data_IF_552231191115
#
_entry.id   IF_552231191115
#
_cell.length_a   1.000
_cell.length_b   1.000
_cell.length_c   1.000
_cell.angle_alpha   90.00
_cell.angle_beta   90.00
_cell.angle_gamma   90.00
#
_symmetry.space_group_name_H-M   'P 1'
#
loop_
_entity.id
_entity.type
_entity.pdbx_description
1 polymer ?
#
# COMPACT_ATOMS: atom_id res chain seq x y z
N UNK A 1 39.86 -33.56 -48.32
CA UNK A 1 39.96 -34.23 -46.81
C UNK A 1 38.91 -34.92 -45.92
N UNK A 2 39.82 -36.39 -45.23
CA UNK A 2 39.25 -36.87 -44.32
C UNK A 2 38.19 -36.47 -43.84
N UNK A 3 37.61 -37.82 -43.70
CA UNK A 3 36.52 -38.14 -42.37
C UNK A 3 37.02 -37.67 -41.06
N UNK A 4 36.01 -37.33 -40.54
CA UNK A 4 36.00 -37.76 -38.92
C UNK A 4 34.10 -38.35 -38.45
N UNK A 5 34.10 -39.07 -38.68
CA UNK A 5 33.19 -40.30 -37.38
C UNK A 5 33.20 -39.25 -36.12
N UNK A 6 32.11 -39.54 -34.82
CA UNK A 6 31.72 -40.68 -34.58
C UNK A 6 30.20 -40.30 -33.59
N UNK A 7 29.23 -40.84 -33.82
CA UNK A 7 28.34 -42.14 -33.10
C UNK A 7 27.87 -41.78 -31.72
N UNK A 8 26.54 -41.59 -31.49
CA UNK A 8 25.53 -43.20 -30.89
C UNK A 8 25.74 -42.36 -29.56
N UNK A 9 24.65 -41.88 -29.03
CA UNK A 9 23.48 -42.97 -28.38
C UNK A 9 22.33 -42.18 -27.85
N UNK A 10 21.46 -42.63 -27.78
CA UNK A 10 19.99 -42.80 -27.51
C UNK A 10 19.41 -43.14 -26.14
N UNK A 11 19.17 -42.53 -24.75
CA UNK A 11 18.81 -42.79 -23.87
C UNK A 11 17.34 -41.96 -23.59
N UNK A 12 16.23 -42.94 -23.98
CA UNK A 12 14.53 -42.44 -23.56
C UNK A 12 15.06 -42.74 -22.02
N UNK A 13 14.98 -42.25 -21.41
CA UNK A 13 13.84 -42.02 -20.04
C UNK A 13 12.35 -41.42 -19.87
N UNK A 14 11.38 -42.49 -19.70
CA UNK A 14 9.97 -42.39 -19.20
C UNK A 14 9.84 -41.64 -18.19
N UNK A 15 9.16 -40.74 -18.25
CA UNK A 15 8.33 -40.20 -16.56
C UNK A 15 7.06 -40.77 -16.64
N UNK A 16 7.27 -41.82 -15.96
CA UNK A 16 5.89 -42.36 -15.13
C UNK A 16 4.66 -41.24 -14.56
N UNK A 17 3.77 -41.88 -15.02
CA UNK A 17 3.01 -40.72 -14.16
C UNK A 17 2.56 -41.70 -13.56
N UNK A 18 2.08 -41.42 -12.14
CA UNK A 18 1.92 -41.80 -11.05
C UNK A 18 0.13 -40.83 -11.19
N UNK A 19 -0.60 -41.26 -11.24
CA UNK A 19 -2.04 -41.18 -10.85
C UNK A 19 -2.34 -41.49 -9.63
N UNK A 20 -2.26 -41.02 -8.70
CA UNK A 20 -2.75 -41.02 -7.31
C UNK A 20 -4.25 -40.59 -7.48
N UNK A 21 -5.14 -41.60 -7.41
CA UNK A 21 -6.46 -41.55 -7.06
C UNK A 21 -6.69 -42.86 -6.46
N UNK A 22 -6.77 -40.88 -4.94
CA UNK A 22 -6.88 -41.41 -3.31
C UNK A 22 -8.37 -40.59 -3.28
N UNK A 23 -9.44 -41.40 -3.42
CA UNK A 23 -10.66 -40.49 -2.62
C UNK A 23 -10.47 -39.74 -1.40
N UNK A 24 -11.25 -38.52 -1.50
CA UNK A 24 -10.89 -37.77 -0.22
C UNK A 24 -11.67 -36.51 -0.80
N UNK A 25 -12.82 -36.64 -0.78
CA UNK A 25 -13.92 -34.91 -1.01
C UNK A 25 -12.87 -33.91 -0.26
N UNK A 26 -12.32 -33.42 -0.38
CA UNK A 26 -11.74 -32.56 0.05
C UNK A 26 -13.26 -31.25 -0.49
N UNK A 27 -14.39 -30.94 0.22
CA UNK A 27 -15.15 -29.64 0.09
C UNK A 27 -13.83 -28.33 0.07
N UNK A 28 -13.57 -28.22 -0.74
CA UNK A 28 -13.07 -26.90 -1.14
C UNK A 28 -13.90 -25.70 -0.50
N UNK A 29 -13.10 -25.20 1.14
CA UNK A 29 -13.70 -24.07 1.28
C UNK A 29 -13.93 -23.13 0.27
N UNK A 30 -15.62 -22.61 0.18
CA UNK A 30 -15.50 -21.59 -0.74
C UNK A 30 -14.50 -20.29 0.19
N UNK A 31 -13.43 -20.12 -0.56
CA UNK A 31 -12.80 -18.89 0.10
C UNK A 31 -13.29 -17.78 -0.84
N UNK A 32 -14.26 -17.66 0.35
CA UNK A 32 -14.67 -15.87 0.02
C UNK A 32 -13.37 -15.21 0.17
N UNK A 33 -12.71 -14.58 -0.93
CA UNK A 33 -11.69 -13.98 -1.77
C UNK A 33 -11.87 -12.80 -0.80
N UNK A 34 -11.79 -12.16 0.60
CA UNK A 34 -11.81 -10.73 0.94
C UNK A 34 -11.00 -10.12 0.23
N UNK A 35 -11.05 -9.31 -0.69
CA UNK A 35 -10.57 -8.78 -1.09
C UNK A 35 -10.45 -6.92 -0.36
N UNK A 36 -9.12 -6.64 -0.36
CA UNK A 36 -8.17 -5.69 0.41
C UNK A 36 -8.82 -4.32 -0.36
N UNK A 37 -9.73 -3.01 0.78
CA UNK A 37 -10.17 -1.89 -0.08
C UNK A 37 -9.53 -0.66 0.19
N UNK A 38 -9.63 -0.33 -0.59
CA UNK A 38 -9.29 1.25 -0.33
C UNK A 38 -9.88 2.01 0.23
N UNK A 39 -9.89 2.55 1.44
CA UNK A 39 -11.18 3.77 2.11
C UNK A 39 -9.96 5.17 1.25
N UNK A 40 -10.97 5.90 1.46
CA UNK A 40 -10.42 7.50 1.33
C UNK A 40 -10.72 8.65 2.48
N UNK A 41 -10.03 9.40 3.34
CA UNK A 41 -10.48 10.30 3.85
C UNK A 41 -11.07 11.15 3.15
N UNK A 42 -11.60 11.91 4.21
CA UNK A 42 -11.68 13.79 3.57
C UNK A 42 -10.41 14.44 3.80
N UNK A 43 -10.65 16.33 2.82
CA UNK A 43 -9.35 15.98 2.78
C UNK A 43 -9.36 17.32 4.13
N UNK A 44 -8.25 16.65 5.08
CA UNK A 44 -7.86 17.72 6.36
C UNK A 44 -6.93 19.44 5.15
N UNK A 45 -7.62 20.31 5.19
CA UNK A 45 -7.30 21.83 4.99
C UNK A 45 -5.78 22.18 5.89
N UNK A 46 -4.88 22.35 5.33
CA UNK A 46 -3.64 22.71 6.41
C UNK A 46 -2.76 21.52 6.92
N UNK A 47 -3.26 20.12 6.48
CA UNK A 47 -3.32 19.05 7.68
C UNK A 47 -2.26 18.13 7.47
N UNK A 48 -1.18 19.07 6.73
CA UNK A 48 0.70 18.52 6.51
C UNK A 48 1.05 19.29 7.31
N UNK A 49 0.77 19.65 9.08
CA UNK A 49 1.63 20.65 9.78
C UNK A 49 2.45 20.14 10.67
N UNK A 50 2.89 18.62 10.36
CA UNK A 50 3.45 17.74 11.17
C UNK A 50 2.87 16.91 12.48
N UNK A 51 1.23 17.61 12.55
CA UNK A 51 0.71 16.82 13.52
C UNK A 51 0.28 15.13 13.34
N UNK A 52 0.00 14.36 14.12
CA UNK A 52 -0.95 13.57 13.52
C UNK A 52 -1.96 13.46 13.40
N UNK A 53 -2.12 12.76 12.26
CA UNK A 53 -3.63 12.40 11.62
C UNK A 53 -3.97 10.79 11.34
N UNK A 54 -4.81 10.88 11.45
CA UNK A 54 -5.19 8.82 11.39
C UNK A 54 -6.48 8.76 10.83
N UNK A 55 -6.44 7.69 9.54
CA UNK A 55 -7.36 7.56 9.42
C UNK A 55 -7.83 5.90 9.20
N UNK A 56 -9.72 5.58 10.17
CA UNK A 56 -9.44 4.20 10.97
C UNK A 56 -9.86 3.72 9.27
N UNK A 57 -10.34 2.55 9.66
CA UNK A 57 -11.09 1.44 8.56
C UNK A 57 -12.07 1.56 9.12
N UNK A 58 -13.35 0.89 8.33
CA UNK A 58 -14.37 0.78 8.87
C UNK A 58 -14.50 -0.66 10.10
N UNK A 59 -15.74 -0.28 10.78
CA UNK A 59 -16.15 -1.45 11.82
C UNK A 59 -15.60 -2.58 11.31
N UNK A 60 -15.02 -4.06 11.72
CA UNK A 60 -14.56 -5.02 12.48
C UNK A 60 -13.67 -5.27 10.90
N UNK A 61 -13.32 -4.44 10.38
CA UNK A 61 -12.04 -4.36 9.68
C UNK A 61 -10.47 -3.89 10.03
N UNK A 62 -9.33 -4.38 9.84
CA UNK A 62 -7.78 -4.59 10.30
C UNK A 62 -7.34 -3.93 8.77
N UNK A 63 -6.15 -3.00 9.12
CA UNK A 63 -5.54 -2.10 8.30
C UNK A 63 -4.32 -3.13 7.78
N UNK A 64 -4.16 -3.25 6.70
CA UNK A 64 -3.25 -3.97 5.92
C UNK A 64 -2.22 -2.84 5.03
N UNK A 65 -2.67 -1.21 4.95
CA UNK A 65 -1.95 -0.51 4.55
C UNK A 65 -2.05 0.55 4.46
N UNK A 66 -1.29 1.87 4.36
CA UNK A 66 -2.27 3.35 4.33
C UNK A 66 -1.29 4.33 3.62
N UNK A 67 -1.38 5.33 3.48
CA UNK A 67 -0.97 6.36 2.84
C UNK A 67 -1.29 8.32 2.79
N UNK A 68 -0.86 8.54 1.73
CA UNK A 68 -1.46 10.04 2.04
C UNK A 68 -1.08 10.79 0.35
N UNK A 69 -1.67 12.12 0.30
CA UNK A 69 -1.52 12.91 -0.83
C UNK A 69 -1.63 14.05 0.27
N UNK A 70 -0.98 14.78 -0.51
CA UNK A 70 -0.84 16.36 -0.12
C UNK A 70 -1.31 17.36 -2.06
N UNK A 71 -1.90 18.13 -1.56
CA UNK A 71 -2.54 18.76 -2.50
C UNK A 71 -2.46 20.36 -1.90
N UNK A 72 -2.56 21.73 -2.90
CA UNK A 72 -2.40 23.07 -2.85
C UNK A 72 -3.78 23.45 -2.94
N UNK A 73 -4.86 24.23 -2.12
CA UNK A 73 -5.39 24.85 -2.52
C UNK A 73 -5.25 26.38 -3.39
N UNK A 74 -6.88 26.37 -4.37
CA UNK A 74 -6.17 27.63 -5.55
C UNK A 74 -5.47 28.73 -5.30
N UNK A 75 -4.61 29.22 -5.92
CA UNK A 75 -3.60 30.38 -5.44
C UNK A 75 -2.32 30.45 -4.58
N UNK A 76 -2.33 28.41 -4.82
CA UNK A 76 -1.27 28.39 -4.37
C UNK A 76 -0.41 27.34 -4.81
N UNK A 77 0.72 26.82 -3.93
CA UNK A 77 1.31 25.54 -4.90
C UNK A 77 2.31 24.91 -3.99
N UNK A 78 2.71 23.61 -3.98
CA UNK A 78 3.22 22.94 -3.13
C UNK A 78 4.74 23.60 -3.24
N UNK A 79 5.58 23.97 -2.09
CA UNK A 79 6.52 24.50 -1.54
C UNK A 79 7.33 23.30 -2.56
N UNK A 80 8.55 23.84 -2.95
CA UNK A 80 9.45 23.24 -3.59
C UNK A 80 10.36 22.14 -2.61
N UNK A 81 10.50 22.68 -1.21
CA UNK A 81 11.29 21.81 -0.39
C UNK A 81 10.47 20.14 -0.36
N UNK A 82 10.95 19.22 -0.44
CA UNK A 82 10.15 17.52 -0.04
C UNK A 82 9.66 17.76 1.10
N UNK A 83 8.43 17.37 1.16
CA UNK A 83 7.63 16.97 1.99
C UNK A 83 8.78 15.87 3.70
N UNK A 84 8.23 16.41 4.55
CA UNK A 84 8.86 15.79 5.96
C UNK A 84 7.79 14.52 6.33
N UNK A 85 7.93 13.10 5.93
CA UNK A 85 7.21 12.27 6.44
C UNK A 85 7.82 11.74 7.68
N UNK A 86 7.15 12.32 8.45
CA UNK A 86 7.45 11.51 10.15
C UNK A 86 7.22 10.55 10.57
N UNK A 87 6.12 10.20 9.76
CA UNK A 87 5.12 8.93 11.01
C UNK A 87 4.48 8.73 9.63
N UNK A 88 4.93 6.84 9.40
CA UNK A 88 3.22 6.09 8.75
C UNK A 88 3.27 4.77 9.40
N UNK A 89 2.49 4.58 9.93
CA UNK A 89 2.30 3.37 10.68
C UNK A 89 1.13 2.88 10.83
N UNK A 90 0.21 2.01 10.92
CA UNK A 90 -1.10 1.20 11.73
C UNK A 90 -0.98 2.22 13.28
N UNK A 91 -2.21 1.96 13.54
CA UNK A 91 -2.68 2.30 14.77
C UNK A 91 -2.22 0.90 15.73
N UNK A 92 -2.52 1.05 17.16
CA UNK A 92 -1.64 -0.19 18.12
C UNK A 92 -2.77 -1.62 17.89
N UNK A 93 -3.38 -0.89 17.97
CA UNK A 93 -5.13 -2.19 17.88
C UNK A 93 -5.32 -2.66 16.00
N UNK A 94 -3.95 -2.32 15.36
CA UNK A 94 -4.50 -2.29 13.96
C UNK A 94 -5.98 -1.67 13.36
N UNK A 95 -6.45 -0.79 13.47
CA UNK A 95 -7.80 -0.75 13.22
C UNK A 95 -7.71 0.85 12.43
N UNK A 96 -6.68 1.08 12.32
CA UNK A 96 -6.48 2.01 11.31
C UNK A 96 -4.87 2.74 10.99
N UNK A 97 -4.50 3.86 10.30
CA UNK A 97 -3.24 4.08 9.85
C UNK A 97 -3.51 5.62 10.67
N UNK A 98 -1.95 5.87 10.79
CA UNK A 98 -1.08 6.83 11.51
C UNK A 98 -0.03 8.00 10.40
N UNK A 99 -0.27 8.90 10.18
CA UNK A 99 0.49 9.24 9.58
C UNK A 99 1.01 11.26 9.69
N UNK A 100 2.26 11.21 10.09
CA UNK A 100 2.68 12.35 10.45
C UNK A 100 3.55 13.04 9.72
N UNK A 101 2.95 14.09 8.69
CA UNK A 101 3.52 14.84 7.59
C UNK A 101 3.57 16.60 7.70
N UNK A 102 5.29 16.96 7.31
CA UNK A 102 5.28 18.13 7.21
C UNK A 102 5.00 18.70 5.87
N UNK A 103 4.66 19.38 5.62
CA UNK A 103 4.79 19.84 3.97
C UNK A 103 4.35 21.99 3.84
N UNK A 104 4.93 22.63 3.51
CA UNK A 104 4.54 24.12 3.51
C UNK A 104 3.67 24.38 1.78
N UNK A 105 3.20 25.33 1.77
CA UNK A 105 2.43 25.90 0.38
C UNK A 105 3.75 27.46 0.16
N UNK A 106 3.91 27.20 -1.01
CA UNK A 106 3.83 28.95 -1.58
C UNK A 106 3.09 29.91 -2.17
N UNK A 107 3.11 31.01 -2.67
CA UNK A 107 2.19 31.26 -2.84
C UNK A 107 2.51 31.20 -4.46
N UNK A 108 1.31 31.58 -5.57
CA UNK A 108 1.71 31.38 -6.99
C UNK A 108 1.73 32.61 -7.85
N UNK A 109 3.23 33.13 -7.21
CA UNK A 109 3.77 34.42 -8.18
C UNK A 109 5.39 35.25 -7.19
N UNK A 110 5.72 35.89 -7.78
CA UNK A 110 7.17 36.07 -7.50
C UNK A 110 6.67 37.57 -6.32
N UNK A 111 5.74 37.77 -5.55
CA UNK A 111 5.33 38.44 -4.57
C UNK A 111 6.42 38.00 -3.33
N UNK A 112 7.40 39.28 -3.00
CA UNK A 112 7.87 39.20 -1.80
C UNK A 112 7.02 39.36 -0.79
N UNK A 113 6.34 38.55 -0.69
CA UNK A 113 5.50 37.83 0.96
C UNK A 113 6.10 37.23 1.58
N UNK A 114 6.85 37.45 2.79
CA UNK A 114 7.20 37.06 4.40
C UNK A 114 5.62 36.92 4.60
N UNK A 115 4.87 35.71 3.93
CA UNK A 115 3.74 35.42 4.98
C UNK A 115 4.26 33.95 5.53
N UNK A 116 3.92 33.99 6.09
CA UNK A 116 3.71 32.53 7.25
C UNK A 116 3.31 31.35 6.22
N UNK A 117 4.57 30.30 6.07
CA UNK A 117 4.01 29.55 5.43
C UNK A 117 3.05 28.70 5.85
N UNK A 118 1.59 28.73 5.39
CA UNK A 118 0.69 27.55 5.54
C UNK A 118 1.21 26.32 5.11
N UNK A 119 0.74 25.41 5.99
CA UNK A 119 0.59 23.88 5.48
C UNK A 119 -0.07 24.05 4.16
N UNK A 120 0.23 22.38 3.74
CA UNK A 120 -0.32 21.84 2.62
C UNK A 120 -2.01 21.06 3.05
N UNK A 121 -2.47 21.03 2.12
CA UNK A 121 -4.28 20.23 2.33
C UNK A 121 -3.69 18.48 2.71
N UNK A 122 -3.99 17.63 3.08
CA UNK A 122 -3.66 16.68 3.82
C UNK A 122 -4.82 15.49 2.92
N UNK A 123 -4.63 14.40 2.65
CA UNK A 123 -5.64 13.56 2.04
C UNK A 123 -5.00 11.86 2.49
N UNK A 124 -5.65 11.39 3.76
CA UNK A 124 -5.30 10.13 4.16
C UNK A 124 -6.25 9.20 2.82
N UNK A 125 -5.33 8.03 3.30
CA UNK A 125 -6.09 6.58 2.54
C UNK A 125 -5.49 5.30 3.61
N UNK A 126 -6.00 4.50 3.40
CA UNK A 126 -6.07 3.26 4.13
C UNK A 126 -6.39 1.83 3.47
N UNK A 127 -6.16 0.83 3.01
CA UNK A 127 -6.32 0.06 2.71
C UNK A 127 -6.64 -1.06 3.77
N UNK A 128 -7.93 -1.18 3.97
CA UNK A 128 -8.58 -2.28 4.82
C UNK A 128 -8.91 -3.65 4.49
N UNK A 129 -8.50 -4.66 5.32
CA UNK A 129 -9.27 -6.25 4.99
C UNK A 129 -10.17 -6.85 6.17
N UNK A 130 -11.22 -7.53 5.72
CA UNK A 130 -11.60 -8.12 6.43
C UNK A 130 -10.76 -9.21 7.37
N UNK A 131 -10.66 -8.44 8.68
CA UNK A 131 -9.42 -9.84 9.37
C UNK A 131 -10.66 -10.05 10.94
N UNK A 132 -10.83 -11.63 10.66
CA UNK A 132 -10.11 -12.14 11.77
C UNK A 132 -9.13 -12.27 12.22
N UNK A 133 -8.57 -11.27 13.44
CA UNK A 133 -6.88 -11.41 13.81
C UNK A 133 -6.80 -12.58 14.43
N UNK A 134 -6.33 -13.63 13.87
CA UNK A 134 -5.44 -14.83 14.80
C UNK A 134 -4.15 -14.40 14.57
N UNK A 135 -3.06 -13.62 15.00
CA UNK A 135 -1.84 -14.36 15.02
C UNK A 135 -1.79 -15.54 15.82
N UNK A 136 -1.19 -16.07 14.60
CA UNK A 136 -0.40 -17.80 15.32
C UNK A 136 -1.13 -18.75 15.97
N UNK A 137 -1.58 -19.43 14.90
CA UNK A 137 -1.51 -21.09 16.41
C UNK A 137 -0.73 -21.44 16.87
#
# INVERSE_FOLDING_TARGET
>A
MISTTLKRAAATAGISMLAVTAGGGATAVAQTTVQPQAVQGGVIKGGADGTPRTLMCPPEENVLSGGFTLSAPDGRLLGHVPADLVESRPTEDATGWVITVRKNLTPEGRGRHKGRTDPADLTLWVVCTQGENTPGG
#
